data_IF_187584445508
#
_entry.id   IF_187584445508
#
_cell.length_a   1.000
_cell.length_b   1.000
_cell.length_c   1.000
_cell.angle_alpha   90.00
_cell.angle_beta   90.00
_cell.angle_gamma   90.00
#
_symmetry.space_group_name_H-M   'P 1'
#
loop_
_entity.id
_entity.type
_entity.pdbx_description
1 polymer ?
#
# COMPACT_ATOMS: atom_id res chain seq x y z
N UNK A 1 -9.01 14.83 -24.25
CA UNK A 1 -8.79 15.69 -23.15
C UNK A 1 -8.16 14.70 -21.85
N UNK A 2 -7.41 14.61 -20.67
CA UNK A 2 -5.66 14.29 -21.69
C UNK A 2 -4.95 13.26 -20.65
N UNK A 3 -4.20 13.25 -21.76
CA UNK A 3 -2.60 12.46 -21.08
C UNK A 3 -3.05 10.71 -20.33
N UNK A 4 -2.25 10.07 -21.51
CA UNK A 4 -1.78 8.93 -21.42
C UNK A 4 -0.11 9.41 -21.75
N UNK A 5 0.60 10.29 -21.13
CA UNK A 5 1.82 10.60 -21.83
C UNK A 5 2.58 9.12 -20.56
N UNK A 6 3.75 8.84 -21.37
CA UNK A 6 4.82 8.44 -21.19
C UNK A 6 4.96 6.72 -22.16
N UNK A 7 6.21 6.54 -22.85
CA UNK A 7 6.38 5.52 -23.51
C UNK A 7 7.45 4.73 -22.51
N UNK A 8 7.79 3.48 -22.87
CA UNK A 8 8.86 2.85 -22.12
C UNK A 8 9.54 1.77 -22.96
N UNK A 9 10.47 2.34 -23.34
CA UNK A 9 12.36 1.74 -24.00
C UNK A 9 11.91 0.23 -23.01
N UNK A 10 12.30 -0.50 -23.39
CA UNK A 10 12.34 -2.16 -22.92
C UNK A 10 13.77 -2.62 -22.65
N UNK A 11 14.51 -1.64 -21.80
CA UNK A 11 16.07 -1.90 -21.06
C UNK A 11 16.30 -1.26 -20.00
N UNK A 12 16.70 -1.39 -18.99
CA UNK A 12 16.42 -0.76 -17.77
C UNK A 12 16.00 -0.32 -16.60
N UNK A 13 15.76 -1.39 -16.00
CA UNK A 13 14.94 -1.46 -14.29
C UNK A 13 13.13 -0.70 -14.60
N UNK A 14 12.53 -1.84 -14.08
CA UNK A 14 11.32 -1.31 -14.15
C UNK A 14 11.05 -0.30 -13.33
N UNK A 15 10.60 0.80 -12.79
CA UNK A 15 9.95 1.98 -11.60
C UNK A 15 9.41 1.07 -10.67
N UNK A 16 9.51 1.59 -9.35
CA UNK A 16 9.18 0.47 -8.36
C UNK A 16 7.57 0.83 -8.18
N UNK A 17 6.93 1.78 -9.32
CA UNK A 17 5.75 2.14 -9.57
C UNK A 17 5.20 0.92 -10.45
N UNK A 18 5.39 0.67 -11.61
CA UNK A 18 5.13 -0.04 -12.37
C UNK A 18 5.34 -1.92 -12.32
N UNK A 19 6.38 -2.32 -11.09
CA UNK A 19 6.65 -3.27 -10.12
C UNK A 19 5.63 -3.60 -8.92
N UNK A 20 4.68 -2.07 -8.74
CA UNK A 20 4.02 -2.10 -7.62
C UNK A 20 2.79 -2.42 -8.82
N UNK A 21 2.61 -1.92 -9.77
CA UNK A 21 1.22 -2.56 -10.54
C UNK A 21 1.40 -3.57 -11.18
N UNK A 22 2.21 -4.34 -11.21
CA UNK A 22 2.99 -5.43 -11.84
C UNK A 22 2.45 -6.26 -10.98
N UNK A 23 2.44 -6.28 -9.59
CA UNK A 23 2.49 -7.30 -8.42
C UNK A 23 1.04 -7.26 -7.85
N UNK A 24 0.72 -5.56 -7.91
CA UNK A 24 -0.85 -5.94 -7.79
C UNK A 24 -2.05 -6.47 -8.66
N UNK A 25 -1.28 -6.02 -9.80
CA UNK A 25 -2.56 -7.04 -10.67
C UNK A 25 -2.53 -8.38 -10.50
N UNK A 26 -1.25 -9.28 -10.34
CA UNK A 26 -1.00 -10.72 -10.02
C UNK A 26 -1.78 -11.14 -8.66
N UNK A 27 -1.41 -9.86 -7.31
CA UNK A 27 -2.24 -10.30 -6.26
C UNK A 27 -3.30 -9.05 -6.04
N UNK A 28 -4.36 -9.57 -6.06
CA UNK A 28 -5.46 -8.61 -6.20
C UNK A 28 -6.12 -8.49 -4.73
N UNK A 29 -5.72 -9.70 -4.02
CA UNK A 29 -6.04 -10.26 -2.27
C UNK A 29 -5.45 -9.68 -1.85
N UNK A 30 -4.08 -9.03 -2.53
CA UNK A 30 -3.13 -8.11 -1.23
C UNK A 30 -3.81 -7.21 -0.47
N UNK A 31 -4.49 -5.91 -1.69
CA UNK A 31 -4.91 -4.68 -1.62
C UNK A 31 -5.96 -5.12 -0.85
N UNK A 32 -7.11 -5.81 -0.68
CA UNK A 32 -8.23 -6.35 -0.41
C UNK A 32 -8.42 -6.77 1.40
N UNK A 33 -6.95 -7.53 1.41
CA UNK A 33 -6.60 -7.42 2.75
C UNK A 33 -5.95 -6.57 3.82
N UNK A 34 -5.28 -5.75 2.79
CA UNK A 34 -4.76 -4.02 3.56
C UNK A 34 -5.68 -3.37 3.93
N UNK A 35 -7.04 -3.58 3.35
CA UNK A 35 -7.93 -2.43 3.47
C UNK A 35 -8.99 -3.22 4.16
N UNK A 36 -9.25 -4.40 4.33
CA UNK A 36 -9.96 -5.42 5.39
C UNK A 36 -9.16 -4.82 6.91
N UNK A 37 -8.06 -4.94 6.73
CA UNK A 37 -7.07 -5.13 8.23
C UNK A 37 -7.34 -3.43 8.57
N UNK A 38 -7.35 -2.23 7.27
CA UNK A 38 -7.25 -1.03 8.16
C UNK A 38 -8.80 -0.37 8.80
N UNK A 39 -9.76 -1.39 7.86
CA UNK A 39 -10.77 -0.32 8.40
C UNK A 39 -11.35 -1.70 9.60
N UNK A 40 -10.81 -2.97 9.77
CA UNK A 40 -10.72 -3.67 11.03
C UNK A 40 -10.70 -2.48 11.95
N UNK A 41 -9.37 -2.23 12.19
CA UNK A 41 -7.94 -1.42 12.88
C UNK A 41 -9.06 0.17 13.38
N UNK A 42 -9.43 0.59 12.16
CA UNK A 42 -10.14 1.93 12.23
C UNK A 42 -11.72 1.37 13.20
N UNK A 43 -12.10 1.08 12.51
CA UNK A 43 -13.81 -0.25 13.58
C UNK A 43 -13.56 -0.37 14.45
N UNK A 44 -12.31 -0.59 15.07
CA UNK A 44 -11.63 -0.92 16.36
C UNK A 44 -11.43 0.45 17.34
N UNK A 45 -11.80 1.57 16.48
CA UNK A 45 -10.86 2.64 17.39
C UNK A 45 -9.76 3.36 17.61
N UNK A 46 -8.86 1.86 16.34
CA UNK A 46 -7.61 2.76 16.28
C UNK A 46 -7.06 4.24 15.66
N UNK A 47 -6.58 5.33 16.46
CA UNK A 47 -6.08 6.67 15.94
C UNK A 47 -5.10 6.94 14.97
N UNK A 48 -4.45 5.40 15.44
CA UNK A 48 -3.26 5.44 14.58
C UNK A 48 -3.23 4.27 13.38
N UNK A 49 -2.86 4.23 12.05
CA UNK A 49 -2.45 2.44 11.79
C UNK A 49 -1.35 2.97 10.64
N UNK A 50 -0.47 2.52 11.29
CA UNK A 50 1.23 2.06 10.47
C UNK A 50 0.92 0.68 9.69
N UNK A 51 1.46 1.21 8.30
CA UNK A 51 0.89 0.45 7.43
C UNK A 51 1.94 -0.45 7.41
N UNK A 52 2.98 -0.33 7.99
CA UNK A 52 4.17 -1.76 8.10
C UNK A 52 3.46 -2.65 9.24
N UNK A 53 2.98 -2.15 10.48
CA UNK A 53 2.18 -2.90 11.09
C UNK A 53 0.81 -3.71 10.34
N UNK A 54 0.19 -3.40 9.50
CA UNK A 54 -1.22 -3.99 8.52
C UNK A 54 0.12 -4.98 7.43
N UNK A 55 1.28 -4.80 7.34
CA UNK A 55 1.80 -5.55 6.48
C UNK A 55 2.41 -6.66 7.09
N UNK A 56 2.70 -6.66 8.03
CA UNK A 56 3.38 -7.32 9.58
C UNK A 56 1.76 -8.44 9.17
N UNK A 57 0.57 -7.65 9.63
CA UNK A 57 -0.70 -8.34 9.84
C UNK A 57 -0.80 -9.47 8.75
N UNK A 58 -1.10 -8.77 7.77
CA UNK A 58 -1.33 -9.26 6.51
C UNK A 58 -0.14 -10.65 6.19
N UNK A 59 1.14 -10.44 6.82
CA UNK A 59 2.11 -11.55 6.39
C UNK A 59 2.11 -13.11 7.62
N UNK A 60 1.16 -12.47 8.89
CA UNK A 60 0.91 -13.40 9.53
C UNK A 60 -0.36 -14.47 8.86
N UNK A 61 -1.40 -13.17 8.74
CA UNK A 61 -2.79 -14.05 7.94
C UNK A 61 -2.08 -15.30 6.51
N UNK A 62 -0.99 -14.50 5.87
CA UNK A 62 -0.83 -15.21 4.86
C UNK A 62 0.12 -16.94 4.79
N UNK A 63 -0.21 -17.54 4.79
CA UNK A 63 0.68 -19.04 5.20
C UNK A 63 1.32 -18.95 4.60
N UNK A 64 2.31 -18.87 3.44
CA UNK A 64 3.08 -18.88 2.80
C UNK A 64 3.95 -17.49 2.43
N UNK A 65 3.01 -16.33 3.04
CA UNK A 65 3.57 -15.07 2.76
C UNK A 65 3.38 -14.42 1.31
N UNK A 66 3.46 -13.33 0.80
CA UNK A 66 3.48 -12.95 -0.19
C UNK A 66 4.40 -12.83 -0.70
N UNK A 67 5.38 -13.90 -1.75
CA UNK A 67 6.71 -13.89 -2.51
C UNK A 67 6.52 -12.63 -2.87
N UNK A 68 7.48 -11.46 -3.12
CA UNK A 68 7.98 -10.43 -3.47
C UNK A 68 7.05 -8.93 -2.35
N UNK A 69 6.47 -9.43 -1.50
CA UNK A 69 6.15 -7.62 -0.84
C UNK A 69 7.19 -6.91 -0.35
N UNK A 70 7.36 -6.20 -1.25
CA UNK A 70 9.13 -5.18 -1.10
C UNK A 70 8.11 -3.96 0.03
N UNK A 71 8.95 -3.46 0.62
CA UNK A 71 9.04 -2.33 1.73
C UNK A 71 8.72 -1.27 1.11
N UNK A 72 9.06 -1.31 0.07
CA UNK A 72 9.01 -0.06 -1.02
C UNK A 72 7.12 0.21 -1.03
N UNK A 73 6.83 -0.56 -1.17
CA UNK A 73 5.49 -1.05 -1.90
C UNK A 73 4.45 -0.55 -1.46
N UNK A 74 4.99 -0.55 0.50
CA UNK A 74 4.08 0.41 2.08
C UNK A 74 3.50 1.02 1.70
N UNK A 75 4.34 2.28 1.00
CA UNK A 75 3.89 3.47 0.83
C UNK A 75 3.36 3.94 -0.31
N UNK A 76 3.23 2.80 -1.45
CA UNK A 76 2.46 3.15 -2.51
C UNK A 76 0.96 2.20 -2.31
N UNK A 77 1.26 1.38 -1.30
CA UNK A 77 -0.26 0.94 -0.99
C UNK A 77 -1.04 1.76 0.13
N UNK A 78 -0.09 2.66 0.90
CA UNK A 78 -0.68 3.68 2.31
C UNK A 78 -1.21 4.88 1.14
N UNK A 79 -0.64 5.34 0.39
CA UNK A 79 -0.91 6.33 -0.53
C UNK A 79 -2.27 6.13 -1.21
N UNK A 80 -2.51 4.89 -1.89
CA UNK A 80 -3.70 4.60 -2.22
C UNK A 80 -4.83 4.24 -1.71
N UNK A 81 -4.56 4.02 -0.41
CA UNK A 81 -5.73 3.45 0.47
C UNK A 81 -6.28 4.96 1.37
N UNK A 82 -5.43 5.90 1.49
CA UNK A 82 -5.68 7.33 1.30
C UNK A 82 -6.15 8.11 0.62
N UNK A 83 -5.98 7.66 -0.88
CA UNK A 83 -6.89 8.34 -2.00
C UNK A 83 -8.08 7.35 -2.03
N UNK A 84 -8.30 6.52 -1.69
CA UNK A 84 -9.44 5.70 -1.99
C UNK A 84 -10.51 5.87 -0.75
N UNK A 85 -10.12 6.01 0.34
CA UNK A 85 -10.59 6.43 1.67
C UNK A 85 -10.08 7.89 2.95
N UNK A 86 -10.43 8.69 1.81
CA UNK A 86 -9.36 9.90 2.50
C UNK A 86 -10.11 10.58 3.61
N UNK A 87 -11.12 10.13 3.94
CA UNK A 87 -11.52 9.51 5.69
C UNK A 87 -10.36 9.00 6.71
N UNK A 88 -9.59 7.93 6.29
CA UNK A 88 -8.57 7.21 6.49
C UNK A 88 -7.50 7.94 6.59
N UNK A 89 -7.19 9.21 6.10
CA UNK A 89 -5.75 10.26 6.13
C UNK A 89 -5.37 10.78 7.85
N UNK A 90 -6.21 10.88 8.51
CA UNK A 90 -6.11 11.35 9.67
C UNK A 90 -5.85 10.21 10.46
N UNK A 91 -5.68 9.01 10.41
CA UNK A 91 -5.86 7.57 11.04
C UNK A 91 -4.68 7.28 10.80
N UNK A 92 -4.76 7.28 9.47
CA UNK A 92 -2.76 6.75 8.82
C UNK A 92 -1.71 7.47 9.25
N UNK A 93 -1.31 7.47 9.93
CA UNK A 93 -0.06 8.38 10.54
C UNK A 93 1.18 8.21 8.74
N UNK A 94 1.08 8.37 7.99
CA UNK A 94 2.12 8.63 7.46
C UNK A 94 2.87 9.52 7.55
N UNK A 95 3.76 9.48 8.30
CA UNK A 95 4.84 9.39 9.26
C UNK A 95 5.53 11.19 8.57
N UNK A 96 4.86 11.51 9.00
CA UNK A 96 5.61 13.32 9.08
C UNK A 96 6.52 13.37 9.69
N UNK A 97 8.03 13.27 9.18
CA UNK A 97 9.17 13.95 10.06
C UNK A 97 8.08 14.82 10.73
N UNK A 98 8.40 14.57 12.54
CA UNK A 98 8.11 15.86 13.22
C UNK A 98 9.45 16.15 13.14
N UNK A 99 10.30 17.53 12.61
CA UNK A 99 11.39 17.55 12.95
C UNK A 99 11.01 18.37 14.13
N UNK A 100 11.40 18.00 15.13
CA UNK A 100 11.77 18.65 16.93
C UNK A 100 12.54 19.78 16.91
#
# INVERSE_FOLDING_TARGET
MPAVALGSNPARGRTITEQFHAFDANNPHVYRALERLAARRLAAGATRVGVKDLFEDLRRQLPHGVAGLNNNFTALYARRLVEDHPRWAGAFELRRRRAA
#
